data_IF_575898642585
#
_entry.id   IF_575898642585
#
_cell.length_a   1.000
_cell.length_b   1.000
_cell.length_c   1.000
_cell.angle_alpha   90.00
_cell.angle_beta   90.00
_cell.angle_gamma   90.00
#
_symmetry.space_group_name_H-M   'P 1'
#
loop_
_entity.id
_entity.type
_entity.pdbx_description
1 polymer ?
#
# COMPACT_ATOMS: atom_id res chain seq x y z
N UNK A 1 15.99 -8.41 -9.97
CA UNK A 1 14.38 -8.20 -9.60
C UNK A 1 14.70 -6.62 -9.14
N UNK A 2 14.24 -5.76 -9.71
CA UNK A 2 14.45 -4.20 -9.51
C UNK A 2 12.98 -4.61 -7.83
N UNK A 3 13.89 -3.50 -7.00
CA UNK A 3 13.23 -3.48 -5.37
C UNK A 3 11.98 -2.66 -5.42
N UNK A 4 10.57 -2.89 -5.44
CA UNK A 4 9.91 -2.33 -5.34
C UNK A 4 10.02 -1.25 -3.84
N UNK A 5 10.20 0.06 -4.72
CA UNK A 5 10.21 0.83 -2.91
C UNK A 5 8.87 1.71 -3.44
N UNK A 6 8.66 2.19 -2.46
CA UNK A 6 7.06 3.42 -2.28
C UNK A 6 7.79 4.87 -1.98
N UNK A 7 8.18 5.45 -3.20
CA UNK A 7 9.06 6.87 -3.20
C UNK A 7 7.48 7.78 -3.91
N UNK A 8 7.00 7.52 -4.69
CA UNK A 8 5.94 8.56 -4.65
C UNK A 8 4.84 7.54 -4.77
N UNK A 9 3.53 9.11 -4.85
CA UNK A 9 2.30 8.62 -5.17
C UNK A 9 1.63 7.71 -6.39
N UNK A 10 2.17 7.49 -7.32
CA UNK A 10 2.40 6.93 -8.74
C UNK A 10 2.52 5.20 -8.50
N UNK A 11 3.46 4.90 -7.17
CA UNK A 11 3.44 3.54 -7.16
C UNK A 11 3.03 2.75 -6.28
N UNK A 12 2.40 3.34 -5.62
CA UNK A 12 1.31 3.08 -4.43
C UNK A 12 0.06 1.79 -4.98
N UNK A 13 -0.31 1.55 -5.92
CA UNK A 13 -0.69 0.56 -6.97
C UNK A 13 -0.26 -0.19 -7.44
N UNK A 14 1.20 -0.32 -7.60
CA UNK A 14 2.44 -1.55 -8.04
C UNK A 14 2.88 -1.92 -6.61
N UNK A 15 2.96 -1.01 -5.84
CA UNK A 15 3.76 -1.63 -4.45
C UNK A 15 2.58 -2.29 -2.95
N UNK A 16 0.94 -1.68 -2.99
CA UNK A 16 0.14 -1.67 -2.32
C UNK A 16 -0.38 -3.17 -2.95
N UNK A 17 -0.14 -4.08 -4.41
CA UNK A 17 -0.54 -5.35 -4.74
C UNK A 17 0.30 -5.94 -4.60
N UNK A 18 1.78 -5.93 -4.52
CA UNK A 18 2.77 -6.71 -3.80
C UNK A 18 2.58 -7.18 -2.06
N UNK A 19 2.26 -6.22 -1.72
CA UNK A 19 1.69 -5.90 -0.23
C UNK A 19 1.05 -6.81 0.02
N UNK A 20 -0.50 -6.80 -0.27
CA UNK A 20 -1.50 -7.98 -0.30
C UNK A 20 -1.26 -9.02 -0.66
N UNK A 21 -0.45 -9.69 -1.87
CA UNK A 21 0.10 -10.45 -2.31
C UNK A 21 0.70 -11.01 -0.95
N UNK A 22 1.74 -10.56 -0.37
CA UNK A 22 2.72 -10.80 1.00
C UNK A 22 1.83 -11.01 1.87
N UNK A 23 0.89 -10.44 2.57
CA UNK A 23 -0.43 -10.77 3.77
C UNK A 23 -1.17 -11.83 2.89
N UNK A 24 -1.64 -12.07 1.58
CA UNK A 24 -2.06 -13.42 1.90
C UNK A 24 -1.56 -14.80 1.89
N UNK A 25 -0.29 -14.13 1.32
CA UNK A 25 0.41 -15.59 1.21
C UNK A 25 0.61 -16.29 2.89
N UNK A 26 0.72 -14.91 3.74
CA UNK A 26 1.23 -15.06 5.53
C UNK A 26 0.23 -15.31 6.26
N UNK A 27 -1.27 -15.61 5.32
CA UNK A 27 -2.69 -15.67 6.09
C UNK A 27 -3.01 -14.88 6.89
N UNK A 28 -2.35 -13.45 6.87
CA UNK A 28 -2.95 -12.60 7.64
C UNK A 28 -3.68 -11.16 6.93
N UNK A 29 -3.88 -11.55 5.93
CA UNK A 29 -4.80 -9.84 4.95
C UNK A 29 -5.94 -9.25 5.48
N UNK A 30 -6.54 -10.44 6.43
CA UNK A 30 -8.29 -9.76 6.67
C UNK A 30 -8.02 -8.69 8.08
N UNK A 31 -6.26 -9.35 8.69
CA UNK A 31 -5.67 -7.87 10.00
C UNK A 31 -5.42 -6.90 9.31
N UNK A 32 -5.10 -7.10 8.28
CA UNK A 32 -4.18 -5.54 7.54
C UNK A 32 -4.82 -5.15 6.13
N UNK A 33 -6.10 -5.31 5.84
CA UNK A 33 -6.59 -5.18 4.91
C UNK A 33 -7.04 -3.17 5.17
N UNK A 34 -6.49 -1.64 4.95
CA UNK A 34 -6.79 -0.90 4.82
C UNK A 34 -8.11 -0.55 4.24
N UNK A 35 -8.93 -1.66 3.86
CA UNK A 35 -10.23 -1.12 2.80
C UNK A 35 -11.46 -1.65 4.14
N UNK A 36 -10.92 -2.79 5.28
CA UNK A 36 -12.08 -3.52 5.93
C UNK A 36 -12.45 -2.56 6.79
N UNK A 37 -13.59 -1.94 7.14
CA UNK A 37 -13.99 -1.55 8.23
C UNK A 37 -14.01 -1.79 9.49
N UNK A 38 -13.78 -3.29 9.80
CA UNK A 38 -13.38 -4.17 10.88
C UNK A 38 -12.78 -5.13 10.91
N UNK A 39 -11.32 -4.82 10.59
CA UNK A 39 -9.88 -5.84 10.69
C UNK A 39 -10.36 -6.89 11.70
N UNK A 40 -9.64 -7.93 10.85
CA UNK A 40 -9.86 -8.99 12.28
C UNK A 40 -8.73 -8.66 13.34
N UNK A 41 -9.11 -8.97 14.23
CA UNK A 41 -8.21 -9.19 15.54
C UNK A 41 -7.56 -10.01 15.52
N UNK A 42 -5.89 -9.79 15.94
CA UNK A 42 -5.06 -10.84 16.08
C UNK A 42 -5.37 -11.59 17.15
N UNK A 43 -5.08 -12.74 17.26
CA UNK A 43 -5.58 -13.80 18.48
C UNK A 43 -4.90 -13.02 19.80
N UNK A 44 -5.70 -12.83 20.77
CA UNK A 44 -5.29 -13.15 22.33
C UNK A 44 -3.78 -13.89 22.62
N UNK A 45 -2.57 -13.44 23.54
CA UNK A 45 -1.89 -14.26 23.45
C UNK A 45 -2.09 -15.22 24.54
N UNK A 46 -2.64 -16.52 24.39
CA UNK A 46 -3.45 -17.70 25.31
C UNK A 46 -2.47 -17.80 26.09
N UNK A 47 -3.06 -17.99 27.61
CA UNK A 47 -2.89 -18.17 28.84
C UNK A 47 -2.20 -19.32 29.56
N UNK A 48 -1.28 -19.91 29.91
CA UNK A 48 -0.91 -21.86 30.09
C UNK A 48 -2.12 -22.05 31.31
N UNK A 49 -3.11 -23.19 31.11
CA UNK A 49 -3.33 -23.60 32.27
C UNK A 49 -2.52 -23.61 33.58
N UNK A 50 -3.25 -23.40 34.57
CA UNK A 50 -2.05 -23.26 35.94
C UNK A 50 -2.81 -24.75 37.13
N UNK A 51 -1.78 -24.80 37.62
CA UNK A 51 -1.77 -25.98 38.79
C UNK A 51 -2.92 -26.02 39.38
N UNK A 52 -2.79 -24.41 39.72
CA UNK A 52 -3.42 -23.68 41.09
C UNK A 52 -4.83 -23.55 40.99
N UNK A 53 -5.33 -24.19 39.62
CA UNK A 53 -6.97 -24.11 39.13
C UNK A 53 -7.45 -25.29 40.24
N UNK A 54 -6.68 -26.32 40.63
CA UNK A 54 -7.11 -27.62 40.61
C UNK A 54 -7.14 -27.49 42.20
N UNK A 55 -7.87 -28.72 42.93
CA UNK A 55 -7.38 -29.51 44.09
C UNK A 55 -6.83 -30.36 44.49
N UNK A 56 -5.32 -30.04 45.05
CA UNK A 56 -4.69 -31.42 45.67
C UNK A 56 -5.72 -32.72 45.99
N UNK A 57 -4.96 -33.94 45.10
CA UNK A 57 -5.94 -35.19 45.65
C UNK A 57 -5.47 -35.43 47.29
N UNK A 58 -6.46 -35.57 47.87
CA UNK A 58 -6.30 -35.86 49.59
C UNK A 58 -5.80 -37.55 49.64
N UNK A 59 -5.05 -37.93 50.42
CA UNK A 59 -4.66 -39.10 50.99
C UNK A 59 -5.81 -39.35 51.93
N UNK A 60 -6.12 -40.95 51.95
CA UNK A 60 -7.17 -41.61 52.31
C UNK A 60 -6.93 -41.84 53.78
N UNK A 61 -7.58 -40.79 54.54
CA UNK A 61 -7.49 -41.16 56.06
C UNK A 61 -8.22 -42.26 56.42
N UNK A 62 -7.50 -43.50 56.88
CA UNK A 62 -7.54 -44.95 57.72
C UNK A 62 -7.94 -44.40 58.63
N UNK A 63 -9.20 -43.83 59.22
CA UNK A 63 -9.95 -44.33 60.75
C UNK A 63 -9.25 -45.85 60.95
N UNK A 64 -8.40 -46.20 61.88
CA UNK A 64 -8.26 -47.39 62.71
C UNK A 64 -9.45 -47.71 63.52
N UNK A 65 -10.43 -48.87 62.92
CA UNK A 65 -11.34 -48.80 63.78
C UNK A 65 -12.43 -49.99 62.63
N UNK A 66 -12.14 -51.37 63.08
CA UNK A 66 -13.05 -52.44 62.85
C UNK A 66 -13.23 -53.26 61.12
N UNK A 67 -12.75 -54.43 61.37
CA UNK A 67 -12.99 -55.68 60.56
C UNK A 67 -14.47 -55.55 60.00
N UNK A 68 -14.87 -55.75 58.60
CA UNK A 68 -16.16 -56.22 57.99
C UNK A 68 -15.28 -56.54 56.50
N UNK A 69 -15.28 -57.81 56.45
CA UNK A 69 -15.15 -58.49 54.76
C UNK A 69 -16.49 -57.94 54.03
N UNK A 70 -16.65 -57.13 52.90
CA UNK A 70 -17.12 -57.40 51.72
C UNK A 70 -16.59 -56.73 50.73
N UNK A 71 -16.75 -57.92 49.84
CA UNK A 71 -15.99 -57.46 48.39
C UNK A 71 -17.11 -56.59 47.25
N UNK A 72 -17.34 -55.79 47.79
CA UNK A 72 -17.59 -54.49 46.60
C UNK A 72 -16.43 -53.43 46.22
N UNK A 73 -15.61 -53.37 45.04
CA UNK A 73 -14.91 -52.01 44.70
C UNK A 73 -15.93 -50.55 45.38
N UNK A 74 -15.55 -50.09 46.33
CA UNK A 74 -16.19 -48.93 46.03
C UNK A 74 -15.56 -47.87 45.44
N UNK A 75 -16.70 -47.19 44.05
CA UNK A 75 -16.36 -46.16 43.83
C UNK A 75 -15.76 -44.84 45.23
N UNK A 76 -14.43 -45.36 45.20
CA UNK A 76 -14.11 -44.50 46.27
C UNK A 76 -13.48 -42.80 45.40
N UNK A 77 -14.63 -42.17 45.18
CA UNK A 77 -14.83 -40.71 45.12
C UNK A 77 -13.31 -40.32 45.65
N UNK A 78 -12.48 -39.80 45.21
CA UNK A 78 -11.16 -39.55 45.18
C UNK A 78 -11.04 -38.10 46.14
N UNK A 79 -10.99 -38.32 47.11
CA UNK A 79 -11.05 -37.31 47.88
C UNK A 79 -10.36 -36.22 47.81
N UNK A 80 -10.54 -35.03 47.64
CA UNK A 80 -10.49 -33.74 47.16
C UNK A 80 -9.59 -33.12 48.86
N UNK A 81 -8.37 -32.59 48.73
CA UNK A 81 -7.82 -31.78 49.68
C UNK A 81 -8.37 -30.51 49.60
N UNK A 82 -8.19 -29.99 50.87
CA UNK A 82 -8.65 -28.04 50.45
C UNK A 82 -7.27 -27.65 49.69
N UNK A 83 -6.41 -28.06 50.02
CA UNK A 83 -4.91 -27.16 49.42
C UNK A 83 -5.08 -27.30 47.82
N UNK A 84 -4.49 -26.08 47.21
CA UNK A 84 -4.11 -26.42 45.71
C UNK A 84 -3.05 -27.24 45.12
N UNK A 85 -3.42 -27.71 43.77
CA UNK A 85 -2.33 -28.96 43.68
C UNK A 85 -1.02 -27.54 42.94
N UNK A 86 0.03 -28.24 42.97
CA UNK A 86 1.32 -27.54 42.54
C UNK A 86 1.99 -28.07 40.82
N UNK A 87 1.66 -29.09 41.15
CA UNK A 87 1.72 -30.61 39.67
C UNK A 87 1.01 -31.16 39.61
N UNK A 88 1.41 -32.10 38.32
CA UNK A 88 0.20 -32.86 37.84
C UNK A 88 0.17 -33.86 38.68
N UNK A 89 1.12 -34.77 39.33
CA UNK A 89 0.76 -35.79 40.40
C UNK A 89 -0.07 -35.85 41.69
N UNK A 90 0.41 -34.26 41.98
CA UNK A 90 -1.13 -33.83 43.07
C UNK A 90 -2.69 -33.89 42.34
N UNK A 91 -2.78 -33.88 41.38
CA UNK A 91 -3.88 -33.89 40.51
C UNK A 91 -4.87 -35.19 40.46
N UNK A 92 -6.04 -35.43 41.16
CA UNK A 92 -6.69 -36.83 40.93
C UNK A 92 -7.10 -36.95 39.52
N UNK A 93 -7.42 -38.11 39.20
CA UNK A 93 -7.86 -38.73 37.42
C UNK A 93 -8.58 -37.63 36.79
N UNK A 94 -9.75 -37.24 36.73
CA UNK A 94 -10.46 -36.48 36.18
C UNK A 94 -9.71 -34.84 35.52
N UNK A 95 -9.16 -34.48 36.74
CA UNK A 95 -8.55 -32.67 36.85
C UNK A 95 -7.26 -33.29 36.28
N UNK A 96 -6.34 -34.23 36.06
CA UNK A 96 -5.79 -34.93 34.95
C UNK A 96 -6.17 -34.71 33.64
N UNK A 97 -6.43 -35.13 33.34
CA UNK A 97 -7.14 -35.55 31.94
C UNK A 97 -7.39 -34.02 31.69
N UNK A 98 -8.31 -33.16 32.23
CA UNK A 98 -8.90 -32.07 31.98
C UNK A 98 -7.30 -30.49 31.97
N UNK A 99 -6.66 -30.89 32.80
CA UNK A 99 -5.74 -30.62 32.80
C UNK A 99 -4.70 -30.86 31.32
N UNK A 100 -4.34 -32.01 30.92
CA UNK A 100 -3.98 -32.51 29.81
C UNK A 100 -4.61 -31.85 28.34
N UNK A 101 -5.79 -32.16 28.39
CA UNK A 101 -6.42 -31.31 27.29
C UNK A 101 -6.22 -29.93 27.02
N UNK A 102 -6.53 -28.73 28.07
CA UNK A 102 -6.11 -27.71 28.06
C UNK A 102 -4.62 -27.33 27.91
N UNK A 103 -3.53 -28.26 28.36
CA UNK A 103 -2.51 -28.26 27.85
C UNK A 103 -2.16 -27.93 26.38
N UNK A 104 -2.75 -29.21 25.86
CA UNK A 104 -2.60 -29.28 24.78
C UNK A 104 -3.68 -28.71 24.07
N UNK A 105 -4.79 -27.64 24.05
CA UNK A 105 -5.21 -26.69 23.60
C UNK A 105 -4.12 -25.29 23.31
N UNK A 106 -3.61 -25.29 24.44
CA UNK A 106 -2.59 -24.00 24.77
C UNK A 106 -1.43 -24.40 24.37
N UNK A 107 -0.83 -25.35 23.83
CA UNK A 107 0.06 -25.37 22.72
C UNK A 107 -0.43 -25.48 21.65
N UNK A 108 -1.51 -25.77 21.00
CA UNK A 108 -2.13 -25.34 19.80
C UNK A 108 -2.32 -23.83 19.50
N UNK A 109 -2.85 -22.77 20.41
CA UNK A 109 -3.40 -21.70 20.16
C UNK A 109 -1.79 -20.65 20.20
N UNK A 110 -0.87 -21.31 21.25
CA UNK A 110 0.40 -20.51 21.28
C UNK A 110 1.09 -20.55 20.00
N UNK A 111 1.16 -21.73 19.13
CA UNK A 111 1.43 -22.00 17.45
C UNK A 111 0.52 -20.89 17.14
N UNK A 112 -0.17 -20.80 17.01
CA UNK A 112 -1.37 -19.86 16.18
C UNK A 112 -0.94 -18.49 16.24
N UNK A 113 -1.15 -18.10 17.35
CA UNK A 113 -0.33 -16.71 18.28
C UNK A 113 1.14 -16.25 17.57
N UNK A 114 2.39 -17.33 17.73
CA UNK A 114 3.07 -17.04 17.39
C UNK A 114 3.56 -16.83 16.27
N UNK A 115 2.72 -17.76 15.52
CA UNK A 115 2.79 -17.61 13.64
C UNK A 115 2.54 -16.02 12.87
N UNK A 116 0.98 -15.97 13.57
CA UNK A 116 0.48 -14.44 12.92
C UNK A 116 1.50 -13.26 13.67
N UNK A 117 2.03 -13.59 14.94
CA UNK A 117 3.09 -12.28 15.19
C UNK A 117 4.21 -12.62 14.43
N UNK A 118 4.98 -13.67 13.95
CA UNK A 118 6.12 -13.73 13.09
C UNK A 118 5.35 -13.54 11.56
N UNK A 119 4.68 -13.22 11.02
CA UNK A 119 3.90 -12.85 10.27
C UNK A 119 3.67 -11.31 9.69
N UNK A 120 2.72 -11.02 11.00
CA UNK A 120 2.67 -9.37 11.39
C UNK A 120 3.90 -8.33 11.27
N UNK A 121 5.14 -9.12 12.01
CA UNK A 121 6.56 -8.30 12.20
C UNK A 121 7.14 -8.05 10.87
N UNK A 122 7.25 -9.66 10.03
CA UNK A 122 7.70 -9.55 8.87
C UNK A 122 7.21 -8.77 7.69
N UNK A 123 5.78 -8.94 7.63
CA UNK A 123 5.00 -7.28 7.20
C UNK A 123 5.58 -6.02 7.46
N UNK A 124 5.91 -6.15 8.70
CA UNK A 124 6.07 -4.65 9.48
C UNK A 124 7.42 -4.11 8.55
N UNK A 125 8.22 -5.26 9.00
CA UNK A 125 9.81 -5.07 8.28
C UNK A 125 10.20 -4.74 6.96
N UNK A 126 9.05 -5.48 6.06
CA UNK A 126 8.91 -5.49 4.46
C UNK A 126 8.30 -4.00 4.22
N UNK A 127 7.00 -3.33 4.83
CA UNK A 127 6.96 -2.14 5.24
C UNK A 127 8.15 -1.01 4.89
N UNK A 128 8.56 -0.97 6.61
CA UNK A 128 10.19 -0.45 6.32
C UNK A 128 11.02 -0.37 5.44
N UNK A 129 10.95 -1.36 5.23
CA UNK A 129 12.48 -1.19 3.94
C UNK A 129 11.92 -0.78 2.77
N UNK A 130 10.57 -1.20 1.86
CA UNK A 130 9.93 -0.56 0.39
C UNK A 130 9.34 0.02 1.27
N UNK A 131 9.09 1.52 1.77
CA UNK A 131 8.70 2.94 1.53
C UNK A 131 9.62 3.45 2.37
N UNK A 132 9.74 4.56 1.15
CA UNK A 132 10.46 6.03 1.62
C UNK A 132 10.13 6.53 3.22
N UNK A 133 11.46 7.16 3.80
CA UNK A 133 11.73 7.55 4.89
C UNK A 133 10.54 8.37 5.44
N UNK A 134 10.24 9.44 3.91
CA UNK A 134 9.24 10.42 4.03
C UNK A 134 7.87 9.63 4.64
N UNK A 135 7.36 8.49 4.15
CA UNK A 135 6.09 7.86 4.41
C UNK A 135 6.03 7.21 5.92
N UNK A 136 7.28 6.55 6.27
CA UNK A 136 7.62 6.19 7.16
C UNK A 136 7.26 6.80 8.76
N UNK A 137 8.28 8.17 8.48
CA UNK A 137 8.12 8.87 9.69
C UNK A 137 6.75 9.47 9.31
N UNK A 138 5.61 9.57 8.41
CA UNK A 138 4.54 10.17 8.85
C UNK A 138 3.72 9.04 9.10
N UNK A 139 4.04 7.78 9.16
CA UNK A 139 2.22 6.87 8.45
C UNK A 139 3.01 5.56 9.60
N UNK A 140 4.27 5.27 9.93
CA UNK A 140 4.53 4.30 10.51
C UNK A 140 4.94 4.35 12.24
N UNK A 141 3.89 4.53 13.13
CA UNK A 141 4.07 4.63 14.66
C UNK A 141 4.49 2.84 14.82
N UNK A 142 5.78 2.98 15.98
CA UNK A 142 5.78 1.77 16.19
C UNK A 142 4.47 0.86 17.12
N UNK A 143 3.64 2.28 17.45
CA UNK A 143 2.69 1.96 19.05
C UNK A 143 1.41 1.36 18.16
N UNK A 144 1.17 1.78 16.96
CA UNK A 144 0.00 1.60 16.50
C UNK A 144 0.04 -0.21 15.48
N UNK A 145 -1.10 -0.53 15.09
CA UNK A 145 -1.06 -1.74 14.14
C UNK A 145 -0.68 -1.43 12.78
N UNK A 146 -0.27 -2.97 12.44
CA UNK A 146 -0.10 -2.78 10.69
C UNK A 146 -0.73 -1.73 10.07
N UNK A 147 -2.53 -2.24 10.14
CA UNK A 147 -3.58 -1.97 9.54
C UNK A 147 -3.77 -0.77 9.63
N UNK A 148 -3.33 -0.28 10.68
CA UNK A 148 -3.15 1.65 10.88
C UNK A 148 -2.27 2.22 9.71
N UNK A 149 -1.41 1.74 9.96
CA UNK A 149 -0.03 2.53 9.24
C UNK A 149 -0.77 1.85 7.79
N UNK A 150 -1.10 0.66 7.57
CA UNK A 150 -1.81 0.53 5.56
C UNK A 150 -2.44 1.88 5.76
N UNK A 151 -3.45 1.98 6.46
CA UNK A 151 -4.76 3.40 6.12
C UNK A 151 -4.15 4.54 5.83
N UNK A 152 -3.10 4.42 7.25
CA UNK A 152 -2.37 5.95 6.54
C UNK A 152 -1.94 6.32 5.44
N UNK A 153 -0.70 5.25 5.21
CA UNK A 153 -0.11 5.16 3.90
C UNK A 153 -1.15 5.13 2.38
N UNK A 154 -2.32 4.60 2.74
CA UNK A 154 -3.22 4.84 1.19
C UNK A 154 -4.17 6.21 1.65
N UNK A 155 -4.46 6.89 2.78
CA UNK A 155 -4.58 8.21 2.53
C UNK A 155 -3.38 9.31 2.18
N UNK A 156 -2.64 9.42 2.02
CA UNK A 156 -1.00 9.98 2.06
C UNK A 156 -0.75 10.39 0.75
N UNK A 157 -0.92 8.85 -0.13
CA UNK A 157 -0.67 8.39 -1.07
C UNK A 157 -1.87 8.99 -2.45
N UNK A 158 -2.95 8.80 -1.84
CA UNK A 158 -4.46 9.01 -2.77
C UNK A 158 -4.31 10.51 -2.80
N UNK A 159 -3.99 11.24 -1.20
CA UNK A 159 -4.34 12.87 -1.55
C UNK A 159 -2.98 12.98 -2.34
N UNK A 160 -1.85 12.60 -2.02
CA UNK A 160 -0.84 13.48 -3.16
C UNK A 160 -0.95 13.43 -4.41
N UNK A 161 -1.23 12.18 -4.92
CA UNK A 161 -1.27 11.69 -6.27
C UNK A 161 -2.69 12.66 -6.70
N UNK A 162 -3.92 13.19 -6.24
CA UNK A 162 -4.84 14.13 -6.01
C UNK A 162 -4.74 15.24 -6.46
N UNK A 163 -3.28 15.86 -5.78
CA UNK A 163 -2.49 16.90 -5.63
C UNK A 163 -1.61 17.21 -6.78
N UNK A 164 -0.62 16.16 -7.20
CA UNK A 164 -0.11 15.99 -8.32
C UNK A 164 -0.74 16.04 -9.62
N UNK A 165 -1.92 14.91 -9.67
CA UNK A 165 -2.51 15.19 -10.59
C UNK A 165 -3.70 16.63 -10.94
N UNK A 166 -3.99 17.42 -10.08
CA UNK A 166 -4.48 18.92 -10.06
C UNK A 166 -3.39 19.80 -10.05
N UNK A 167 -2.22 19.87 -9.53
CA UNK A 167 -1.09 20.76 -10.33
C UNK A 167 -0.64 20.71 -11.28
N UNK A 168 -0.80 19.25 -11.79
CA UNK A 168 -0.37 18.99 -13.50
C UNK A 168 -1.27 19.50 -14.29
N UNK A 169 -2.20 19.01 -14.11
CA UNK A 169 -3.71 19.74 -14.62
C UNK A 169 -3.47 20.96 -14.71
N UNK A 170 -3.39 21.99 -13.56
CA UNK A 170 -3.33 23.46 -13.46
C UNK A 170 -2.56 23.86 -14.63
N UNK A 171 -1.09 23.67 -14.45
CA UNK A 171 0.35 24.07 -15.26
C UNK A 171 -0.24 23.96 -16.98
N UNK A 172 -0.61 22.28 -17.16
CA UNK A 172 -1.25 22.16 -18.64
C UNK A 172 -2.59 23.12 -18.93
N UNK A 173 -3.38 23.62 -17.81
CA UNK A 173 -4.27 24.19 -18.26
C UNK A 173 -3.88 25.98 -18.82
N UNK A 174 -2.97 26.47 -17.47
CA UNK A 174 -2.33 27.46 -17.54
C UNK A 174 -1.68 27.46 -19.05
N UNK A 175 -0.61 27.05 -19.13
CA UNK A 175 -0.32 27.64 -20.72
C UNK A 175 -1.44 27.01 -21.90
N UNK A 176 -1.74 26.47 -21.79
CA UNK A 176 -3.08 26.39 -23.09
C UNK A 176 -3.61 27.96 -23.24
N UNK A 177 -4.66 28.53 -21.77
CA UNK A 177 -5.40 29.32 -21.61
C UNK A 177 -3.83 30.59 -21.72
N UNK A 178 -3.13 30.75 -21.04
CA UNK A 178 -2.41 31.87 -21.69
C UNK A 178 -2.06 32.46 -22.85
N UNK A 179 -1.46 31.33 -23.85
CA UNK A 179 -1.59 31.28 -24.89
C UNK A 179 -2.63 31.53 -25.86
N UNK A 180 -3.92 30.77 -25.64
CA UNK A 180 -5.16 31.26 -26.41
C UNK A 180 -5.96 32.99 -25.88
N UNK A 181 -5.50 33.31 -24.98
CA UNK A 181 -5.30 34.76 -24.59
C UNK A 181 -4.42 35.68 -25.19
N UNK A 182 -2.80 35.46 -25.19
CA UNK A 182 -2.45 36.44 -25.47
C UNK A 182 -1.97 36.17 -26.96
N UNK A 183 -2.58 36.49 -28.11
CA UNK A 183 -1.77 36.33 -29.38
C UNK A 183 -0.34 37.29 -29.75
N UNK A 184 0.20 35.42 -29.92
CA UNK A 184 1.91 35.34 -29.99
C UNK A 184 1.74 35.52 -31.31
N UNK A 185 2.58 37.12 -32.04
CA UNK A 185 3.54 37.13 -32.34
C UNK A 185 4.33 37.13 -33.75
N UNK A 186 5.77 36.86 -32.66
CA UNK A 186 6.86 36.55 -32.76
C UNK A 186 7.13 35.07 -32.56
N UNK A 187 8.03 34.79 -33.17
CA UNK A 187 8.16 33.29 -33.34
C UNK A 187 9.01 32.51 -31.96
N UNK A 188 9.98 33.57 -31.37
CA UNK A 188 10.24 33.26 -30.27
C UNK A 188 9.17 33.16 -29.00
N UNK A 189 8.11 33.86 -28.80
CA UNK A 189 6.84 33.97 -28.31
C UNK A 189 6.10 32.48 -28.52
N UNK A 190 6.15 31.80 -29.67
CA UNK A 190 5.92 30.77 -29.84
C UNK A 190 6.87 28.97 -29.25
N UNK A 191 8.28 29.47 -29.55
CA UNK A 191 9.31 28.80 -28.74
C UNK A 191 8.78 28.97 -27.58
N UNK A 192 8.75 29.76 -26.87
CA UNK A 192 9.18 29.23 -25.60
C UNK A 192 7.70 29.44 -25.02
N UNK A 193 6.32 29.40 -25.82
CA UNK A 193 5.33 29.19 -25.07
C UNK A 193 5.46 27.29 -25.46
N UNK A 194 6.24 26.66 -26.68
CA UNK A 194 6.03 25.28 -26.83
C UNK A 194 7.07 24.66 -25.96
N UNK A 195 8.08 25.51 -25.31
CA UNK A 195 8.61 24.70 -24.21
C UNK A 195 8.03 24.21 -22.90
N UNK A 196 7.50 25.35 -22.76
CA UNK A 196 6.18 25.29 -21.64
C UNK A 196 5.62 24.34 -21.53
N UNK A 197 4.84 24.16 -22.96
CA UNK A 197 4.00 23.65 -23.08
C UNK A 197 4.21 22.16 -22.52
N UNK A 198 5.19 21.63 -23.34
CA UNK A 198 6.25 20.19 -23.67
C UNK A 198 6.19 20.07 -22.23
N UNK A 199 6.64 21.05 -21.01
CA UNK A 199 7.41 20.91 -19.73
C UNK A 199 5.99 19.95 -19.28
N UNK A 200 5.15 21.11 -19.22
CA UNK A 200 3.49 20.69 -19.02
C UNK A 200 2.86 19.17 -19.01
N UNK A 201 3.28 18.69 -20.34
CA UNK A 201 2.89 17.56 -20.81
C UNK A 201 3.24 16.45 -20.31
N UNK A 202 4.81 16.54 -20.06
CA UNK A 202 5.78 15.80 -19.38
C UNK A 202 5.42 15.36 -18.40
N UNK A 203 5.30 16.76 -17.71
CA UNK A 203 4.78 16.52 -16.06
C UNK A 203 3.56 15.61 -15.97
N UNK A 204 2.83 16.24 -16.76
CA UNK A 204 1.17 15.52 -16.94
C UNK A 204 1.21 13.87 -17.43
N UNK A 205 2.14 13.89 -18.03
CA UNK A 205 2.16 11.95 -18.68
C UNK A 205 2.42 11.27 -17.17
N UNK A 206 3.94 11.68 -16.64
CA UNK A 206 4.36 11.22 -14.96
C UNK A 206 3.54 10.79 -14.43
N UNK A 207 2.42 11.92 -13.98
CA UNK A 207 0.98 12.00 -13.45
C UNK A 207 -0.26 10.08 -13.39
N UNK A 208 0.05 10.34 -14.97
CA UNK A 208 -0.74 9.36 -15.89
C UNK A 208 -2.15 10.56 -15.81
N UNK A 209 -2.05 11.76 -16.26
CA UNK A 209 -3.14 12.56 -16.31
C UNK A 209 -3.73 12.10 -18.04
N UNK A 210 -5.11 12.07 -17.93
CA UNK A 210 -5.79 11.72 -19.48
C UNK A 210 -5.17 13.10 -20.15
N UNK A 211 -5.47 14.21 -19.99
CA UNK A 211 -5.68 15.42 -20.68
C UNK A 211 -3.94 15.41 -21.11
N UNK A 212 -2.75 14.94 -21.35
CA UNK A 212 -1.86 14.93 -21.57
C UNK A 212 -0.53 13.34 -22.32
N UNK A 213 -1.80 12.79 -22.07
CA UNK A 213 -1.41 11.22 -23.29
C UNK A 213 -2.32 10.65 -24.28
N UNK A 214 -3.55 11.13 -24.09
CA UNK A 214 -4.67 10.96 -25.06
C UNK A 214 -4.84 11.81 -26.38
N UNK A 215 -4.33 11.55 -27.19
CA UNK A 215 -4.68 12.15 -28.25
C UNK A 215 -5.71 13.49 -28.71
N UNK A 216 -6.78 12.93 -28.50
CA UNK A 216 -8.38 13.25 -29.09
C UNK A 216 -8.35 14.42 -27.31
N UNK A 217 -7.67 14.21 -26.21
CA UNK A 217 -8.25 14.74 -25.12
C UNK A 217 -7.29 16.21 -25.21
N UNK A 218 -6.36 16.58 -25.86
CA UNK A 218 -5.08 17.78 -26.31
C UNK A 218 -4.89 18.19 -27.75
N UNK A 219 -4.87 17.60 -28.88
CA UNK A 219 -5.15 18.09 -30.10
C UNK A 219 -5.83 19.34 -30.52
N UNK A 220 -7.18 19.44 -29.93
CA UNK A 220 -7.56 20.19 -30.41
C UNK A 220 -7.45 21.88 -29.61
N UNK A 221 -7.21 21.82 -28.44
CA UNK A 221 -6.90 22.89 -27.88
C UNK A 221 -5.45 23.94 -28.19
N UNK A 222 -3.88 22.37 -28.23
CA UNK A 222 -3.56 23.01 -29.21
C UNK A 222 -3.17 23.71 -30.27
N UNK A 223 -3.99 23.16 -31.46
CA UNK A 223 -4.83 23.45 -32.57
C UNK A 223 -4.93 25.08 -32.51
N UNK A 224 -6.24 25.27 -31.88
CA UNK A 224 -6.93 26.32 -30.89
C UNK A 224 -6.07 27.26 -31.13
N UNK A 225 -5.17 26.99 -30.23
CA UNK A 225 -3.81 27.68 -29.56
C UNK A 225 -2.97 28.42 -31.07
N UNK A 226 -2.58 27.19 -31.85
CA UNK A 226 -1.86 27.55 -32.82
C UNK A 226 -2.59 28.38 -34.03
N UNK A 227 -3.93 28.49 -33.90
CA UNK A 227 -4.65 28.93 -35.23
C UNK A 227 -4.93 30.47 -35.15
N UNK A 228 -4.45 30.91 -33.67
CA UNK A 228 -4.17 32.25 -33.15
C UNK A 228 -2.90 32.70 -33.31
N UNK A 229 -2.11 31.94 -33.83
CA UNK A 229 -0.54 32.51 -34.17
C UNK A 229 -0.49 33.22 -35.28
N UNK A 230 0.53 34.59 -35.33
CA UNK A 230 0.01 35.38 -36.73
C UNK A 230 1.17 34.63 -37.44
N UNK A 231 1.79 33.81 -37.92
CA UNK A 231 2.75 32.80 -38.34
C UNK A 231 2.23 31.70 -39.27
N UNK A 232 1.13 32.52 -40.20
CA UNK A 232 0.87 31.22 -41.51
C UNK A 232 1.72 30.33 -41.81
N UNK A 233 2.75 30.64 -42.12
CA UNK A 233 3.18 29.45 -42.83
C UNK A 233 3.44 28.54 -41.80
N UNK A 234 4.21 28.95 -40.18
CA UNK A 234 3.81 27.72 -38.99
C UNK A 234 2.90 26.81 -38.36
N UNK A 235 1.69 27.52 -39.08
CA UNK A 235 0.62 27.17 -38.58
C UNK A 235 -0.15 25.65 -40.02
N UNK A 236 0.54 26.33 -41.54
CA UNK A 236 0.22 25.35 -42.69
C UNK A 236 1.11 24.06 -42.52
N UNK A 237 2.46 24.27 -41.50
CA UNK A 237 3.32 23.29 -42.08
C UNK A 237 2.91 22.20 -41.16
N UNK A 238 2.34 23.07 -39.42
CA UNK A 238 2.30 21.97 -38.62
C UNK A 238 0.60 21.13 -38.55
N UNK A 239 0.09 21.76 -39.27
CA UNK A 239 -1.58 21.13 -38.98
C UNK A 239 -1.57 20.15 -40.44
N UNK A 240 -0.66 20.01 -41.80
CA UNK A 240 -0.66 18.87 -42.85
C UNK A 240 -0.02 17.75 -42.25
N UNK A 241 0.80 18.15 -41.12
CA UNK A 241 2.07 17.26 -40.25
C UNK A 241 1.03 16.27 -39.61
N UNK A 242 0.31 17.38 -39.01
CA UNK A 242 -0.74 17.07 -37.97
C UNK A 242 -1.75 15.52 -38.23
N UNK A 243 -1.91 16.56 -39.67
CA UNK A 243 -2.91 15.55 -40.59
C UNK A 243 -2.61 14.38 -41.35
N UNK A 244 -1.31 14.24 -41.49
CA UNK A 244 -0.21 13.09 -42.07
C UNK A 244 0.26 11.85 -41.04
N UNK A 245 0.68 12.60 -39.64
CA UNK A 245 0.10 11.61 -38.69
C UNK A 245 -0.86 11.17 -37.73
N UNK A 246 -1.51 10.16 -37.68
CA UNK A 246 -2.68 9.47 -36.84
C UNK A 246 -2.52 9.99 -36.08
N UNK A 247 -1.70 10.27 -35.38
CA UNK A 247 -1.47 10.45 -33.79
C UNK A 247 -0.06 10.80 -33.48
N UNK A 248 0.54 12.11 -33.62
CA UNK A 248 1.79 12.48 -33.66
C UNK A 248 2.14 12.96 -31.91
N UNK A 249 3.00 12.29 -31.08
CA UNK A 249 3.43 12.17 -30.13
C UNK A 249 4.21 13.55 -29.90
N UNK A 250 4.14 14.01 -28.64
CA UNK A 250 4.93 15.52 -27.85
C UNK A 250 6.86 14.94 -28.49
N UNK A 251 7.12 14.04 -28.63
CA UNK A 251 8.70 13.93 -28.74
C UNK A 251 8.54 13.96 -30.84
N UNK A 252 7.94 13.73 -31.40
CA UNK A 252 7.89 13.97 -32.73
C UNK A 252 7.51 15.54 -32.83
N UNK A 253 6.66 16.01 -32.23
CA UNK A 253 6.57 17.74 -31.89
C UNK A 253 7.72 18.68 -31.83
N UNK A 254 8.22 18.32 -30.63
CA UNK A 254 9.39 18.73 -30.26
C UNK A 254 10.80 18.12 -30.97
N UNK A 255 11.11 17.38 -31.61
CA UNK A 255 12.23 16.98 -33.08
C UNK A 255 12.06 17.93 -34.25
N UNK A 256 10.60 17.85 -34.21
CA UNK A 256 10.59 18.94 -35.62
C UNK A 256 10.49 21.04 -35.47
N UNK A 257 10.70 20.88 -33.94
CA UNK A 257 11.19 22.64 -33.48
C UNK A 257 12.50 22.14 -33.90
N UNK A 258 13.46 21.53 -33.43
CA UNK A 258 14.95 21.43 -34.10
C UNK A 258 15.32 21.52 -35.02
N UNK A 259 14.66 20.96 -36.04
CA UNK A 259 14.83 20.50 -37.78
C UNK A 259 14.45 22.14 -38.19
N UNK A 260 13.16 22.77 -37.97
CA UNK A 260 12.82 24.38 -38.31
C UNK A 260 13.59 25.28 -37.70
N UNK A 261 14.10 25.36 -36.60
CA UNK A 261 14.91 25.83 -36.04
C UNK A 261 16.72 26.24 -36.68
N UNK A 262 16.55 24.98 -37.67
CA UNK A 262 18.16 24.81 -38.29
C UNK A 262 18.02 25.66 -39.73
N UNK A 263 16.59 25.34 -40.25
CA UNK A 263 16.22 25.90 -41.67
C UNK A 263 15.92 26.95 -41.94
N UNK A 264 15.93 27.43 -40.97
CA UNK A 264 15.87 28.96 -41.10
C UNK A 264 16.89 29.92 -40.89
N UNK A 265 17.87 29.16 -39.85
CA UNK A 265 19.30 29.84 -39.58
C UNK A 265 19.95 29.65 -41.15
N UNK A 266 19.94 28.64 -41.84
CA UNK A 266 20.51 28.50 -42.84
C UNK A 266 19.97 29.53 -44.29
N UNK A 267 18.74 29.98 -44.46
CA UNK A 267 18.15 30.70 -45.57
C UNK A 267 18.31 32.12 -45.11
N UNK A 268 18.90 32.79 -44.04
CA UNK A 268 19.16 33.45 -43.38
C UNK A 268 21.05 34.31 -43.74
N UNK A 269 21.79 32.68 -43.79
CA UNK A 269 23.07 32.81 -44.46
C UNK A 269 23.05 32.95 -45.82
N UNK A 270 22.04 32.86 -46.76
CA UNK A 270 22.28 32.94 -48.00
C UNK A 270 21.90 34.15 -49.07
N UNK A 271 21.51 35.10 -47.61
CA UNK A 271 20.71 36.23 -48.07
C UNK A 271 21.72 37.51 -47.98
N UNK A 272 23.35 37.00 -47.26
CA UNK A 272 24.16 38.26 -47.41
C UNK A 272 24.71 38.08 -48.48
#
# INVERSE_FOLDING_TARGET
MESIVLNNPSQWPTWYKVFQGKATDLDVWEQVDPGAENPEKRMPKPEPPAFSDYKKKGIPRHTRGSTIEVSQTPDIEELRSNETARRLQDLVKEDREEYVQLRSDYNHDIRIYEREAAALRELRNWVLSTAAAKYVNACCDPTETLHAWMVKLKGVASISNNEQKSAAREEYEKTVKQAATKRMTTKAEIENWLEQWEAAMLKGQEVNLAQTRDFSEWSEDFLKVIAKTAISAFHATFEAKFHESDNPSISEISAERRTEGDHASERNQEAT
#
